data_IF_144572746827
#
_entry.id   IF_144572746827
#
_cell.length_a   1.000
_cell.length_b   1.000
_cell.length_c   1.000
_cell.angle_alpha   90.00
_cell.angle_beta   90.00
_cell.angle_gamma   90.00
#
_symmetry.space_group_name_H-M   'P 1'
#
loop_
_entity.id
_entity.type
_entity.pdbx_description
1 polymer ?
#
# COMPACT_ATOMS: atom_id res chain seq x y z
N UNK A 1 11.52 -9.98 2.29
CA UNK A 1 10.41 -9.55 3.41
C UNK A 1 10.52 -10.06 4.63
N UNK A 2 10.56 -9.46 5.80
CA UNK A 2 10.48 -9.50 6.78
C UNK A 2 9.51 -11.11 7.41
N UNK A 3 10.19 -11.63 8.52
CA UNK A 3 9.32 -13.06 8.14
C UNK A 3 8.26 -12.47 9.24
N UNK A 4 7.18 -14.30 8.88
CA UNK A 4 5.88 -14.23 9.34
C UNK A 4 5.37 -13.35 10.73
N UNK A 5 6.15 -13.46 11.92
CA UNK A 5 6.21 -12.82 13.03
C UNK A 5 5.88 -11.06 12.74
N UNK A 6 6.80 -10.27 12.26
CA UNK A 6 7.16 -8.92 11.79
C UNK A 6 5.41 -8.30 12.10
N UNK A 7 4.96 -7.00 12.80
CA UNK A 7 3.83 -6.61 12.73
C UNK A 7 3.73 -6.11 11.05
N UNK A 8 2.87 -5.95 10.27
CA UNK A 8 2.83 -5.09 8.87
C UNK A 8 1.84 -3.58 9.58
N UNK A 9 2.90 -2.89 8.11
CA UNK A 9 2.76 -1.38 7.99
C UNK A 9 1.45 -1.29 7.43
N UNK A 10 0.36 -0.62 7.83
CA UNK A 10 -1.18 -0.55 7.58
C UNK A 10 -1.06 1.24 7.27
N UNK A 11 -1.37 1.28 5.80
CA UNK A 11 -1.45 2.66 5.05
C UNK A 11 -2.38 2.50 4.57
N UNK A 12 -3.98 3.53 5.13
CA UNK A 12 -5.30 3.87 4.94
C UNK A 12 -4.91 4.64 3.58
N UNK A 13 -4.97 5.16 2.56
CA UNK A 13 -5.38 6.50 1.96
C UNK A 13 -6.09 5.99 0.50
N UNK A 14 -7.37 6.80 0.42
CA UNK A 14 -8.52 6.75 -0.41
C UNK A 14 -8.46 8.29 -0.67
N UNK A 15 -9.41 8.71 -1.82
CA UNK A 15 -10.02 9.72 -2.60
C UNK A 15 -9.35 9.56 -3.54
N UNK A 16 -9.05 10.99 -4.04
CA UNK A 16 -8.37 11.22 -5.71
C UNK A 16 -7.21 10.69 -5.88
N UNK A 17 -6.80 10.74 -6.70
CA UNK A 17 -4.88 10.55 -7.02
C UNK A 17 -4.29 11.50 -6.10
N UNK A 18 -4.13 12.01 -5.93
CA UNK A 18 -3.54 13.17 -5.11
C UNK A 18 -2.94 12.84 -3.86
N UNK A 19 -3.73 11.45 -3.03
CA UNK A 19 -3.73 10.50 -1.92
C UNK A 19 -3.64 9.51 -2.42
N UNK A 20 -3.95 8.84 -3.59
CA UNK A 20 -3.33 7.64 -3.67
C UNK A 20 -2.37 6.88 -4.49
N UNK A 21 -1.52 7.90 -4.93
CA UNK A 21 -0.44 7.74 -5.66
C UNK A 21 0.74 7.80 -4.97
N UNK A 22 0.33 8.68 -3.54
CA UNK A 22 1.67 8.71 -2.56
C UNK A 22 1.83 7.78 -1.93
N UNK A 23 0.43 7.19 -1.42
CA UNK A 23 0.42 6.10 -0.47
C UNK A 23 0.89 4.54 -1.28
N UNK A 24 0.63 4.66 -2.53
CA UNK A 24 1.04 3.72 -3.23
C UNK A 24 2.53 3.62 -3.67
N UNK A 25 3.25 4.70 -3.55
CA UNK A 25 4.58 5.19 -4.31
C UNK A 25 5.48 5.15 -2.55
N UNK A 26 4.75 5.05 -1.34
CA UNK A 26 5.43 4.50 -0.14
C UNK A 26 5.54 3.28 0.19
N UNK A 27 4.50 2.44 -0.12
CA UNK A 27 3.96 1.54 -0.06
C UNK A 27 5.10 0.32 -0.93
N UNK A 28 5.15 0.87 -1.86
CA UNK A 28 5.93 -0.01 -2.92
C UNK A 28 7.72 0.65 -2.36
N UNK A 29 7.86 1.63 -1.60
CA UNK A 29 9.45 1.69 -1.14
C UNK A 29 9.45 0.91 0.06
N UNK A 30 8.70 0.46 1.01
CA UNK A 30 8.65 -0.37 1.91
C UNK A 30 8.87 -1.97 1.66
N UNK A 31 7.72 -2.27 0.33
CA UNK A 31 7.97 -3.39 0.30
C UNK A 31 9.55 -3.73 0.12
N UNK A 32 9.94 -2.57 -1.12
CA UNK A 32 11.38 -2.90 -1.86
C UNK A 32 12.09 -2.88 -0.54
N UNK A 33 11.73 -2.45 0.58
CA UNK A 33 13.04 -2.19 2.10
C UNK A 33 12.74 -3.73 3.10
N UNK A 34 11.72 -4.79 2.34
CA UNK A 34 11.56 -5.89 2.59
C UNK A 34 10.13 -5.74 4.12
N UNK A 35 9.26 -5.21 4.11
CA UNK A 35 8.74 -4.62 5.23
C UNK A 35 7.11 -5.62 4.74
N UNK A 36 6.62 -5.81 5.44
CA UNK A 36 5.28 -6.28 5.44
C UNK A 36 4.18 -5.04 5.22
N UNK A 37 3.61 -4.75 4.16
CA UNK A 37 2.88 -3.44 4.16
C UNK A 37 1.28 -4.08 3.41
N UNK A 38 0.33 -3.41 4.09
CA UNK A 38 -1.24 -3.19 3.40
C UNK A 38 -1.71 -2.20 3.77
N UNK A 39 -1.91 -1.78 2.38
CA UNK A 39 -2.84 -0.59 1.41
C UNK A 39 -4.01 -0.65 1.37
N UNK A 40 -4.48 0.12 1.94
CA UNK A 40 -6.14 0.15 2.67
C UNK A 40 -6.69 1.28 1.57
N UNK A 41 -7.75 1.18 0.81
CA UNK A 41 -7.81 2.10 -0.14
C UNK A 41 -9.66 2.00 0.09
N UNK A 42 -10.35 3.16 -0.33
CA UNK A 42 -12.31 3.21 -0.78
C UNK A 42 -12.58 2.44 -2.15
N UNK A 43 -13.83 2.51 -2.36
CA UNK A 43 -14.12 1.99 -3.54
C UNK A 43 -13.68 2.46 -4.66
N UNK A 44 -13.50 3.57 -4.56
CA UNK A 44 -13.53 4.48 -6.16
C UNK A 44 -11.80 3.45 -6.78
N UNK A 45 -11.05 3.52 -5.52
CA UNK A 45 -9.59 2.89 -6.34
C UNK A 45 -9.91 1.11 -6.81
N UNK A 46 -11.20 0.78 -6.99
CA UNK A 46 -11.34 -0.75 -6.68
C UNK A 46 -10.48 -0.91 -8.56
N UNK A 47 -10.42 0.10 -9.36
CA UNK A 47 -10.51 -0.07 -10.81
C UNK A 47 -8.79 0.20 -10.85
N UNK A 48 -7.76 0.52 -10.13
CA UNK A 48 -6.50 0.93 -10.06
C UNK A 48 -6.04 -0.74 -9.95
N UNK A 49 -5.11 -0.89 -11.16
CA UNK A 49 -3.98 -2.03 -11.59
C UNK A 49 -2.79 -1.43 -10.64
N UNK A 50 -2.70 -1.92 -9.65
CA UNK A 50 -1.47 -1.59 -8.78
C UNK A 50 -0.59 -3.09 -8.85
N UNK A 51 0.34 -3.30 -8.13
CA UNK A 51 1.23 -4.63 -7.57
C UNK A 51 1.35 -4.42 -5.93
N UNK A 52 0.79 -3.05 -5.44
CA UNK A 52 0.95 -3.01 -4.30
C UNK A 52 -0.68 -2.81 -3.68
N UNK A 53 -1.86 -2.57 -4.13
CA UNK A 53 -2.87 -2.85 -4.02
C UNK A 53 -3.63 -4.55 -4.13
N UNK A 54 -3.88 -4.83 -2.92
CA UNK A 54 -4.64 -6.40 -2.82
C UNK A 54 -5.30 -6.53 -2.11
#
# INVERSE_FOLDING_TARGET
>A
MRGPTARPIVIAAGGTGGHVFPAEALAAALVARGERVVLMTDARSSALESPVFA
#
